data_IF_328332907537
#
_entry.id   IF_328332907537
#
_cell.length_a   1.000
_cell.length_b   1.000
_cell.length_c   1.000
_cell.angle_alpha   90.00
_cell.angle_beta   90.00
_cell.angle_gamma   90.00
#
_symmetry.space_group_name_H-M   'P 1'
#
loop_
_entity.id
_entity.type
_entity.pdbx_description
1 polymer ?
#
# COMPACT_ATOMS: atom_id res chain seq x y z
N UNK A 1 3.78 -11.37 19.51
CA UNK A 1 5.00 -11.98 19.27
C UNK A 1 5.75 -10.63 18.50
N UNK A 2 7.16 -10.28 18.91
CA UNK A 2 7.96 -9.40 18.68
C UNK A 2 8.64 -9.74 17.29
N UNK A 3 8.64 -9.07 16.08
CA UNK A 3 9.14 -8.98 14.65
C UNK A 3 10.16 -8.01 14.84
N UNK A 4 11.87 -8.80 14.58
CA UNK A 4 12.45 -7.74 14.23
C UNK A 4 13.07 -7.58 13.05
N UNK A 5 13.20 -6.46 12.06
CA UNK A 5 13.29 -6.78 10.95
C UNK A 5 14.55 -6.51 10.63
N UNK A 6 15.09 -6.54 11.00
CA UNK A 6 16.76 -6.46 11.06
C UNK A 6 17.16 -8.37 10.46
N UNK A 7 16.71 -9.02 11.24
CA UNK A 7 16.57 -10.73 11.25
C UNK A 7 15.96 -10.78 9.98
N UNK A 8 15.40 -10.40 9.08
CA UNK A 8 14.88 -9.82 7.68
C UNK A 8 15.55 -9.40 6.90
N UNK A 9 17.27 -8.88 6.98
CA UNK A 9 17.70 -8.26 6.15
C UNK A 9 17.56 -6.87 5.76
N UNK A 10 16.27 -6.75 6.61
CA UNK A 10 16.26 -5.10 6.54
C UNK A 10 17.15 -3.85 7.74
N UNK A 11 17.13 -3.02 7.06
CA UNK A 11 18.30 -1.96 7.50
C UNK A 11 16.87 -1.52 8.72
N UNK A 12 17.66 -0.97 9.84
CA UNK A 12 17.31 -1.03 11.16
C UNK A 12 17.22 0.76 11.43
N UNK A 13 17.70 1.13 10.71
CA UNK A 13 18.09 2.64 10.50
C UNK A 13 16.90 3.49 9.62
N UNK A 14 15.94 2.36 9.00
CA UNK A 14 14.63 3.36 8.33
C UNK A 14 13.72 2.80 8.56
N UNK A 15 12.60 4.04 8.25
CA UNK A 15 11.59 3.52 8.66
C UNK A 15 10.91 2.53 7.60
N UNK A 16 9.99 2.04 8.09
CA UNK A 16 9.18 1.32 6.86
C UNK A 16 7.57 1.38 7.32
N UNK A 17 6.71 1.69 6.22
CA UNK A 17 5.64 0.70 6.02
C UNK A 17 5.46 -0.47 6.26
N UNK A 18 4.78 -1.03 7.03
CA UNK A 18 4.36 -2.80 6.88
C UNK A 18 2.49 -2.76 7.08
N UNK A 19 2.12 -3.33 6.11
CA UNK A 19 0.82 -3.78 5.99
C UNK A 19 0.47 -5.34 6.40
N UNK A 20 -0.05 -5.81 7.04
CA UNK A 20 -1.07 -6.87 7.25
C UNK A 20 -2.45 -7.40 6.72
N UNK A 21 -2.26 -7.78 5.28
CA UNK A 21 -2.90 -8.55 4.37
C UNK A 21 -4.28 -9.01 4.92
N UNK A 22 -4.09 -9.68 5.66
CA UNK A 22 -5.42 -10.77 6.82
C UNK A 22 -5.70 -10.21 7.54
N UNK A 23 -5.19 -8.90 8.21
CA UNK A 23 -5.47 -8.21 9.04
C UNK A 23 -6.40 -6.61 9.36
N UNK A 24 -5.71 -6.72 7.79
CA UNK A 24 -6.07 -4.82 6.94
C UNK A 24 -5.71 -3.85 7.99
N UNK A 25 -4.19 -4.66 8.67
CA UNK A 25 -3.42 -3.06 9.14
C UNK A 25 -2.44 -2.88 9.04
N UNK A 26 -2.34 -1.44 9.21
CA UNK A 26 -0.97 -1.12 8.88
C UNK A 26 0.05 -0.43 10.14
N UNK A 27 0.97 0.21 10.04
CA UNK A 27 2.18 -0.20 10.85
C UNK A 27 3.07 1.03 10.24
N UNK A 28 3.37 1.86 10.64
CA UNK A 28 4.61 2.76 10.92
C UNK A 28 5.85 2.26 11.36
N UNK A 29 6.86 1.71 11.55
CA UNK A 29 7.78 1.23 11.73
C UNK A 29 8.99 2.08 11.84
N UNK A 30 9.79 2.70 12.73
CA UNK A 30 10.80 3.55 12.65
C UNK A 30 12.20 2.87 13.15
N UNK A 31 11.91 1.93 14.41
CA UNK A 31 13.29 1.06 15.24
C UNK A 31 13.15 -0.32 14.03
N UNK A 32 12.70 -0.76 13.48
CA UNK A 32 13.00 -2.26 13.32
C UNK A 32 12.04 -3.00 14.14
N UNK A 33 11.40 -2.52 14.60
CA UNK A 33 10.80 -3.34 16.11
C UNK A 33 8.89 -3.33 15.34
N UNK A 34 8.63 -4.53 15.01
CA UNK A 34 7.39 -4.61 15.22
C UNK A 34 6.49 -5.77 15.93
N UNK A 35 5.63 -5.11 16.94
CA UNK A 35 4.62 -5.93 17.86
C UNK A 35 3.53 -6.22 16.76
N UNK A 36 3.63 -7.61 16.49
CA UNK A 36 2.09 -8.41 16.32
C UNK A 36 1.87 -8.79 17.61
N UNK A 37 0.27 -8.06 17.54
CA UNK A 37 -0.69 -8.57 18.44
C UNK A 37 -1.67 -9.47 18.31
N UNK A 38 -1.79 -10.87 19.24
CA UNK A 38 -2.58 -11.83 18.57
C UNK A 38 -2.23 -12.83 17.11
N UNK A 39 -1.68 -14.08 17.91
CA UNK A 39 -1.75 -14.97 16.49
C UNK A 39 -2.51 -16.12 17.30
N UNK A 40 -3.47 -16.44 16.51
CA UNK A 40 -4.60 -17.54 16.60
C UNK A 40 -3.48 -18.85 16.58
N UNK A 41 -4.04 -20.01 17.21
CA UNK A 41 -3.55 -20.85 17.09
C UNK A 41 -3.58 -21.50 15.61
N UNK A 42 -2.39 -21.78 14.56
CA UNK A 42 -2.22 -22.05 13.33
C UNK A 42 -2.97 -20.99 12.32
N UNK A 43 -2.99 -19.87 12.85
CA UNK A 43 -2.70 -18.49 12.06
C UNK A 43 -1.43 -17.91 11.81
N UNK A 44 -1.44 -17.44 11.13
CA UNK A 44 -0.28 -16.30 10.49
C UNK A 44 -0.58 -15.13 10.06
N UNK A 45 0.66 -14.26 9.62
CA UNK A 45 0.80 -12.62 9.18
C UNK A 45 1.15 -12.94 7.53
N UNK A 46 0.26 -11.85 7.11
CA UNK A 46 1.01 -11.99 6.02
C UNK A 46 1.52 -10.31 5.63
N UNK A 47 2.60 -10.25 5.61
CA UNK A 47 2.91 -9.02 6.23
C UNK A 47 3.85 -8.43 4.38
N UNK A 48 3.53 -7.29 3.99
CA UNK A 48 3.96 -6.38 2.73
C UNK A 48 4.83 -5.40 3.67
N UNK A 49 6.67 -5.75 3.48
CA UNK A 49 7.29 -4.64 4.13
C UNK A 49 7.83 -3.38 3.07
N UNK A 50 7.97 -2.53 3.25
CA UNK A 50 8.43 -1.28 2.38
C UNK A 50 8.66 -0.08 2.91
N UNK A 51 10.09 -0.02 2.76
CA UNK A 51 10.79 1.14 3.14
C UNK A 51 9.89 2.68 3.34
N UNK A 52 10.07 3.70 4.12
CA UNK A 52 9.82 5.16 3.73
C UNK A 52 10.28 5.32 2.69
N UNK A 53 10.06 6.32 1.68
CA UNK A 53 10.59 6.91 1.07
C UNK A 53 9.70 8.40 0.89
N UNK A 54 10.73 9.73 0.12
CA UNK A 54 10.52 11.09 0.05
C UNK A 54 9.90 11.77 -0.78
N UNK A 55 9.40 10.22 -1.70
CA UNK A 55 8.53 10.31 -2.92
C UNK A 55 7.39 9.62 -2.76
N UNK A 56 5.77 9.67 -3.58
CA UNK A 56 4.69 8.92 -3.47
C UNK A 56 5.01 7.43 -3.84
N UNK A 57 5.09 6.20 -2.99
CA UNK A 57 5.04 5.01 -3.46
C UNK A 57 3.57 4.30 -3.01
N UNK A 58 3.80 2.99 -3.58
CA UNK A 58 3.02 1.57 -2.93
C UNK A 58 3.21 1.57 -1.81
N UNK A 59 2.15 1.72 -0.65
CA UNK A 59 2.51 0.72 0.34
C UNK A 59 2.24 -0.15 0.49
N UNK A 60 0.58 -1.05 -0.21
CA UNK A 60 0.19 -2.12 -0.23
C UNK A 60 -1.26 -2.22 -0.93
N UNK A 61 -1.17 -3.21 -1.61
CA UNK A 61 -2.93 -3.31 -1.92
C UNK A 61 -3.46 -4.61 -1.19
N UNK A 62 -5.05 -4.37 -1.73
CA UNK A 62 -5.85 -5.25 -0.74
C UNK A 62 -6.30 -6.53 -2.05
N UNK A 63 -5.95 -6.56 -3.20
CA UNK A 63 -6.68 -7.72 -4.09
C UNK A 63 -5.97 -9.07 -3.98
N UNK A 64 -5.07 -9.31 -3.50
CA UNK A 64 -4.26 -10.48 -3.25
C UNK A 64 -2.77 -10.10 -2.23
N UNK A 65 -2.48 -11.64 -1.82
CA UNK A 65 -1.42 -11.62 -1.06
C UNK A 65 0.18 -10.77 -1.16
N UNK A 66 0.29 -11.00 -2.27
CA UNK A 66 1.59 -10.15 -3.20
C UNK A 66 1.49 -8.92 -2.78
N UNK A 67 0.26 -8.16 -2.74
CA UNK A 67 0.17 -6.72 -2.16
C UNK A 67 0.65 -5.91 -2.44
N UNK A 68 0.72 -5.77 -4.07
CA UNK A 68 1.44 -4.74 -5.37
C UNK A 68 1.47 -5.87 -6.29
N UNK A 69 2.01 -7.12 -6.48
CA UNK A 69 2.28 -8.22 -7.62
C UNK A 69 1.40 -7.43 -8.73
N UNK A 70 -0.12 -6.80 -8.77
CA UNK A 70 -0.90 -6.90 -9.62
C UNK A 70 -0.23 -5.54 -10.30
N UNK A 71 0.51 -4.36 -9.87
CA UNK A 71 0.56 -3.25 -10.52
C UNK A 71 1.87 -3.68 -11.45
N UNK A 72 1.10 -3.33 -12.31
CA UNK A 72 1.99 -3.58 -13.52
C UNK A 72 3.24 -2.56 -14.64
N UNK A 73 2.60 -1.04 -14.02
CA UNK A 73 2.79 0.49 -14.71
C UNK A 73 3.03 1.60 -13.89
N UNK A 74 3.96 1.82 -13.20
CA UNK A 74 4.04 2.85 -12.24
C UNK A 74 4.96 3.94 -12.69
N UNK A 75 3.89 5.26 -12.80
CA UNK A 75 4.56 6.97 -13.15
C UNK A 75 4.55 7.13 -12.21
N UNK A 76 5.58 8.41 -11.88
CA UNK A 76 5.11 9.75 -11.04
C UNK A 76 6.04 10.94 -11.88
N UNK A 77 5.45 11.50 -12.15
CA UNK A 77 5.65 12.60 -13.08
C UNK A 77 4.75 13.92 -12.96
N UNK A 78 5.75 15.31 -12.77
CA UNK A 78 4.41 16.30 -13.27
C UNK A 78 3.82 16.44 -12.06
N UNK A 79 3.92 16.30 -10.94
CA UNK A 79 2.84 16.50 -10.17
C UNK A 79 1.95 15.03 -10.26
N UNK A 80 1.79 14.20 -10.85
CA UNK A 80 0.79 13.26 -11.45
C UNK A 80 1.70 11.72 -11.08
N UNK A 81 0.78 11.10 -10.45
CA UNK A 81 1.25 9.40 -9.94
C UNK A 81 0.16 8.65 -10.81
N UNK A 82 0.57 8.06 -11.92
CA UNK A 82 -0.31 7.18 -12.46
C UNK A 82 0.37 5.56 -12.47
N UNK A 83 -0.37 4.94 -12.22
CA UNK A 83 -0.44 3.35 -12.04
C UNK A 83 -0.99 2.56 -12.93
N UNK A 84 -0.82 1.51 -13.36
CA UNK A 84 -1.95 0.25 -13.39
C UNK A 84 -1.95 -0.97 -12.94
N UNK A 85 -3.22 -1.56 -12.69
CA UNK A 85 -3.32 -2.86 -11.82
C UNK A 85 -3.96 -3.25 -12.70
N UNK A 86 -3.42 -4.96 -13.08
CA UNK A 86 -4.07 -6.45 -13.84
C UNK A 86 -3.62 -7.06 -13.07
N UNK A 87 -5.06 -7.67 -12.80
CA UNK A 87 -5.90 -8.72 -11.83
C UNK A 87 -6.40 -9.73 -12.40
N UNK A 88 -6.78 -9.60 -13.85
CA UNK A 88 -7.34 -10.62 -14.65
C UNK A 88 -8.72 -11.13 -14.32
N UNK A 89 -9.30 -10.31 -13.28
CA UNK A 89 -10.74 -10.80 -12.62
C UNK A 89 -10.60 -9.67 -12.01
N UNK A 90 -12.54 -9.49 -11.86
CA UNK A 90 -13.07 -8.31 -11.18
C UNK A 90 -13.15 -8.62 -9.74
N UNK A 91 -12.61 -7.13 -9.21
CA UNK A 91 -12.17 -7.96 -7.39
C UNK A 91 -12.60 -6.01 -7.34
N UNK A 92 -13.22 -5.85 -5.69
CA UNK A 92 -13.15 -4.60 -5.30
C UNK A 92 -12.10 -4.69 -4.00
N UNK A 93 -11.65 -3.26 -3.66
CA UNK A 93 -10.26 -3.37 -2.82
C UNK A 93 -9.82 -1.94 -2.50
N UNK A 94 -8.71 -2.02 -2.50
CA UNK A 94 -7.67 -0.31 -1.68
C UNK A 94 -6.65 -0.85 -2.38
N UNK A 95 -5.80 0.33 -2.87
CA UNK A 95 -4.68 0.39 -3.21
C UNK A 95 -4.10 1.68 -1.70
N UNK A 96 -3.13 1.33 -0.79
CA UNK A 96 -2.55 2.55 0.05
C UNK A 96 -1.22 3.01 -0.85
N UNK A 97 -1.60 3.88 -0.84
CA UNK A 97 -0.18 4.79 -1.19
C UNK A 97 0.19 5.57 0.18
N UNK A 98 1.55 6.02 0.29
CA UNK A 98 2.02 6.88 0.45
C UNK A 98 2.14 8.18 -0.02
N UNK A 99 1.78 9.26 0.27
CA UNK A 99 1.69 10.67 -0.65
C UNK A 99 2.04 11.73 0.28
N UNK A 100 3.44 12.46 -0.18
CA UNK A 100 4.65 13.60 0.69
C UNK A 100 3.11 14.47 1.06
N UNK A 101 2.17 14.86 -0.20
CA UNK A 101 0.93 16.28 -0.64
C UNK A 101 -0.49 15.20 0.08
N UNK A 102 -1.37 16.12 0.05
CA UNK A 102 -2.29 15.79 0.04
C UNK A 102 -3.42 15.49 -1.19
N UNK A 103 -3.50 14.62 -2.23
CA UNK A 103 -4.32 14.13 -3.64
C UNK A 103 -5.22 14.98 -3.89
N UNK A 104 -4.98 16.36 -4.70
CA UNK A 104 -6.13 16.98 -5.25
C UNK A 104 -7.15 16.57 -6.18
N UNK A 105 -6.90 15.23 -6.79
CA UNK A 105 -7.66 14.31 -7.57
C UNK A 105 -7.14 12.98 -7.67
N UNK A 106 -8.03 12.40 -7.84
CA UNK A 106 -7.61 10.70 -7.87
C UNK A 106 -8.95 10.32 -8.91
N UNK A 107 -8.67 9.37 -10.12
CA UNK A 107 -9.27 9.26 -10.98
C UNK A 107 -9.32 7.70 -11.37
N UNK A 108 -9.78 6.47 -11.43
CA UNK A 108 -9.86 5.24 -11.86
C UNK A 108 -10.84 5.10 -13.45
N UNK A 109 -9.97 4.66 -14.64
CA UNK A 109 -11.15 4.86 -15.63
C UNK A 109 -11.53 5.81 -15.82
N UNK A 110 -11.43 6.82 -16.05
CA UNK A 110 -12.06 8.02 -16.10
C UNK A 110 -13.30 8.48 -14.95
N UNK A 111 -13.51 7.60 -14.17
CA UNK A 111 -14.24 7.92 -12.95
C UNK A 111 -13.35 8.33 -11.79
N UNK A 112 -13.64 9.59 -11.15
CA UNK A 112 -13.55 9.87 -9.85
C UNK A 112 -13.61 9.09 -9.06
N UNK A 113 -12.74 8.75 -8.04
CA UNK A 113 -12.33 8.35 -6.67
C UNK A 113 -12.39 9.41 -5.76
N UNK A 114 -12.74 9.01 -4.04
CA UNK A 114 -12.22 9.78 -3.16
C UNK A 114 -11.18 9.30 -2.52
N UNK A 115 -9.99 9.67 -2.66
CA UNK A 115 -8.59 8.64 -1.34
C UNK A 115 -9.42 9.45 0.06
N UNK A 116 -9.13 8.27 0.99
CA UNK A 116 -9.32 8.12 2.26
C UNK A 116 -8.16 8.20 3.57
N UNK A 117 -7.96 9.57 3.67
CA UNK A 117 -6.56 9.80 4.85
C UNK A 117 -6.83 8.42 5.83
N UNK A 118 -5.67 7.79 6.25
CA UNK A 118 -5.73 6.79 6.98
C UNK A 118 -4.68 6.98 7.87
N UNK A 119 -4.10 8.07 7.84
CA UNK A 119 -2.80 8.37 8.83
C UNK A 119 -1.70 9.30 8.15
N UNK A 120 -0.75 9.86 8.67
CA UNK A 120 -0.08 10.73 8.28
C UNK A 120 0.41 10.45 7.19
N UNK A 121 -0.14 11.17 5.76
CA UNK A 121 0.55 10.19 4.07
C UNK A 121 -0.02 9.77 3.62
N UNK A 122 -0.85 8.86 4.41
CA UNK A 122 -0.97 7.58 4.37
C UNK A 122 -2.61 7.61 3.73
N UNK A 123 -2.66 7.39 2.47
CA UNK A 123 -4.34 7.42 1.79
C UNK A 123 -4.45 5.91 0.90
N UNK A 124 -5.84 5.61 1.21
CA UNK A 124 -6.29 4.53 0.74
C UNK A 124 -7.40 4.98 -0.60
N UNK A 125 -7.21 4.32 -1.74
CA UNK A 125 -7.61 4.53 -3.16
C UNK A 125 -8.41 3.22 -3.14
N UNK A 126 -10.01 3.49 -2.16
CA UNK A 126 -11.02 1.82 -2.86
C UNK A 126 -11.33 2.31 -4.71
N UNK A 127 -10.88 1.23 -4.98
CA UNK A 127 -11.47 0.68 -6.35
C UNK A 127 -12.12 -0.50 -6.14
N UNK A 128 -12.52 -0.83 -7.66
CA UNK A 128 -13.01 -1.77 -8.58
C UNK A 128 -12.37 -2.05 -9.77
N UNK A 129 -11.69 -2.92 -10.00
CA UNK A 129 -10.63 -3.36 -10.99
C UNK A 129 -11.64 -4.44 -12.06
N UNK A 130 -12.00 -3.77 -13.21
CA UNK A 130 -12.25 -5.22 -14.14
C UNK A 130 -11.35 -5.40 -14.74
N UNK A 131 -10.67 -6.73 -14.54
CA UNK A 131 -9.58 -7.29 -15.34
C UNK A 131 -8.05 -6.23 -14.83
N UNK A 132 -8.32 -5.18 -15.71
CA UNK A 132 -7.41 -4.23 -15.63
C UNK A 132 -8.02 -2.76 -15.18
N UNK A 133 -7.35 -2.05 -14.40
CA UNK A 133 -7.57 -0.22 -14.44
C UNK A 133 -6.42 0.47 -14.15
N UNK A 134 -6.71 1.65 -15.02
CA UNK A 134 -5.53 2.37 -14.68
C UNK A 134 -5.91 3.66 -13.63
N UNK A 135 -4.94 4.06 -12.77
CA UNK A 135 -5.72 5.11 -11.98
C UNK A 135 -4.42 6.33 -12.06
N UNK A 136 -4.92 7.53 -11.80
CA UNK A 136 -4.35 8.60 -11.91
C UNK A 136 -4.31 9.39 -10.65
N UNK A 137 -3.65 9.66 -10.60
CA UNK A 137 -3.94 10.62 -9.02
C UNK A 137 -2.89 11.68 -9.29
N UNK A 138 -3.62 13.03 -8.77
CA UNK A 138 -2.70 14.28 -8.97
C UNK A 138 -2.56 14.66 -7.65
N UNK A 139 -1.59 15.40 -7.22
CA UNK A 139 -0.67 15.67 -6.43
C UNK A 139 -0.16 17.52 -6.42
#
# INVERSE_FOLDING_TARGET
RLLNLARLGLDPARSYHVHDFWRRRYHHVEDGRLVLRHVPPHGGHCLAVRPLRGEPHLVATTFHITQGGEVVEWVHKGGWLRFTLELGRTAEGEVLLWLPVEPQQAICDGMEIRPALRGPGLWALPLRVEKKSRVEVRL
#
